data_IF_048037594683
#
_entry.id   IF_048037594683
#
_cell.length_a   1.000
_cell.length_b   1.000
_cell.length_c   1.000
_cell.angle_alpha   90.00
_cell.angle_beta   90.00
_cell.angle_gamma   90.00
#
_symmetry.space_group_name_H-M   'P 1'
#
loop_
_entity.id
_entity.type
_entity.pdbx_description
1 polymer ?
#
# COMPACT_ATOMS: atom_id res chain seq x y z
N UNK A 1 -17.76 7.54 0.32
CA UNK A 1 -16.21 7.89 -0.11
C UNK A 1 -15.93 6.62 -1.01
N UNK A 2 -15.25 6.84 -2.04
CA UNK A 2 -15.10 5.75 -2.96
C UNK A 2 -13.70 4.57 -2.26
N UNK A 3 -13.77 3.43 -2.97
CA UNK A 3 -12.83 2.59 -2.43
C UNK A 3 -11.30 3.22 -2.75
N UNK A 4 -10.98 3.26 -3.86
CA UNK A 4 -9.87 4.57 -4.22
C UNK A 4 -9.62 5.39 -2.81
N UNK A 5 -10.38 6.76 -2.06
CA UNK A 5 -9.91 7.44 -1.19
C UNK A 5 -9.78 6.73 -0.02
N UNK A 6 -10.65 5.39 0.02
CA UNK A 6 -10.18 4.61 1.43
C UNK A 6 -8.97 4.49 1.42
N UNK A 7 -8.70 3.80 0.82
CA UNK A 7 -6.86 3.48 0.80
C UNK A 7 -6.14 4.55 0.87
N UNK A 8 -5.67 5.93 0.14
CA UNK A 8 -5.33 6.65 0.47
C UNK A 8 -5.46 7.11 2.01
N UNK A 9 -6.66 7.09 2.51
CA UNK A 9 -6.58 7.10 3.74
C UNK A 9 -5.91 6.31 4.87
N UNK A 10 -6.25 5.00 4.34
CA UNK A 10 -5.48 4.55 4.98
C UNK A 10 -3.67 4.05 5.31
N UNK A 11 -3.68 4.76 3.81
CA UNK A 11 -2.20 4.95 4.06
C UNK A 11 -1.40 5.88 4.12
N UNK A 12 -2.42 6.98 4.53
CA UNK A 12 -2.30 8.48 5.18
C UNK A 12 -1.97 8.26 7.15
N UNK A 13 -2.66 7.04 7.32
CA UNK A 13 -2.45 6.55 8.80
C UNK A 13 -1.55 5.78 9.28
N UNK A 14 -0.86 5.43 8.28
CA UNK A 14 0.18 4.63 8.70
C UNK A 14 1.24 5.69 8.30
N UNK A 15 2.33 5.40 9.78
CA UNK A 15 3.81 6.42 10.04
C UNK A 15 4.63 6.02 9.57
N UNK A 16 4.91 4.47 8.80
CA UNK A 16 5.64 4.00 7.69
C UNK A 16 5.88 3.73 6.42
N UNK A 17 4.40 4.58 5.79
CA UNK A 17 3.98 4.84 4.74
C UNK A 17 3.72 3.72 3.83
N UNK A 18 3.58 2.37 4.33
CA UNK A 18 3.24 1.18 3.40
C UNK A 18 2.20 0.63 3.30
N UNK A 19 1.31 0.64 2.43
CA UNK A 19 0.31 -0.11 2.46
C UNK A 19 0.28 -1.72 2.22
N UNK A 20 0.07 -2.56 2.80
CA UNK A 20 -0.27 -4.15 2.64
C UNK A 20 -1.65 -4.44 2.11
N UNK A 21 -1.31 -5.52 1.30
CA UNK A 21 -2.68 -5.82 0.88
C UNK A 21 -3.96 -6.06 1.84
N UNK A 22 -3.11 -6.82 3.28
CA UNK A 22 -4.34 -7.21 3.97
C UNK A 22 -5.33 -6.29 4.64
N UNK A 23 -4.32 -4.94 4.65
CA UNK A 23 -4.62 -3.82 5.49
C UNK A 23 -6.28 -3.18 4.87
N UNK A 24 -6.14 -3.68 3.19
CA UNK A 24 -7.02 -3.35 2.17
C UNK A 24 -8.52 -4.52 2.44
N UNK A 25 -8.39 -5.60 3.00
CA UNK A 25 -9.12 -6.45 2.63
C UNK A 25 -10.85 -6.08 3.47
N UNK A 26 -10.47 -4.72 4.40
CA UNK A 26 -12.19 -4.49 5.01
C UNK A 26 -12.74 -3.33 3.78
N UNK A 27 -11.96 -2.71 2.86
CA UNK A 27 -12.98 -1.91 2.51
C UNK A 27 -13.55 -2.30 1.04
N UNK A 28 -13.34 -3.46 0.94
CA UNK A 28 -14.12 -3.87 -0.41
C UNK A 28 -13.70 -5.38 -0.77
N UNK A 29 -14.35 -5.60 -1.85
CA UNK A 29 -14.10 -6.92 -2.59
C UNK A 29 -12.75 -6.95 -3.06
N UNK A 30 -12.01 -8.18 -3.29
CA UNK A 30 -10.87 -8.38 -3.80
C UNK A 30 -10.91 -7.84 -5.08
N UNK A 31 -11.62 -8.13 -6.17
CA UNK A 31 -11.74 -7.27 -7.36
C UNK A 31 -11.86 -5.69 -7.55
N UNK A 32 -12.70 -5.24 -6.50
CA UNK A 32 -13.00 -3.67 -6.34
C UNK A 32 -11.42 -3.44 -5.97
N UNK A 33 -10.55 -4.25 -5.01
CA UNK A 33 -9.43 -3.28 -4.76
C UNK A 33 -8.37 -3.86 -5.38
N UNK A 34 -8.29 -4.56 -6.27
CA UNK A 34 -7.33 -5.03 -7.09
C UNK A 34 -7.37 -4.07 -8.72
N UNK A 35 -8.82 -3.43 -8.52
CA UNK A 35 -8.84 -2.75 -9.62
C UNK A 35 -8.43 -0.97 -9.33
N UNK A 36 -8.96 -0.75 -8.04
CA UNK A 36 -8.59 0.80 -7.54
C UNK A 36 -6.76 0.72 -6.63
N UNK A 37 -6.28 -0.42 -6.67
CA UNK A 37 -4.88 -0.29 -6.26
C UNK A 37 -4.17 -0.05 -8.03
N UNK A 38 -4.90 -1.01 -8.68
CA UNK A 38 -4.05 -0.82 -10.62
C UNK A 38 -4.24 0.90 -10.25
N UNK A 39 -5.28 1.14 -10.54
CA UNK A 39 -5.56 2.71 -11.21
C UNK A 39 -4.59 3.43 -9.92
N UNK A 40 -4.24 3.37 -8.94
CA UNK A 40 -3.26 4.57 -7.67
C UNK A 40 -2.34 4.68 -8.36
N UNK A 41 -1.62 3.24 -8.83
CA UNK A 41 -0.48 3.09 -9.51
C UNK A 41 0.21 3.85 -10.55
N UNK A 42 -1.28 3.64 -11.47
CA UNK A 42 -1.22 4.53 -12.68
C UNK A 42 -1.40 5.28 -12.73
N UNK A 43 -1.89 6.55 -11.51
CA UNK A 43 -1.63 7.92 -11.28
C UNK A 43 -0.67 8.22 -10.66
N UNK A 44 -0.03 7.11 -10.42
CA UNK A 44 1.38 7.78 -9.22
C UNK A 44 1.24 8.36 -8.06
N UNK A 45 0.05 7.57 -7.67
CA UNK A 45 -0.54 8.05 -6.39
C UNK A 45 -0.02 6.90 -4.99
N UNK A 46 0.47 5.85 -5.77
CA UNK A 46 1.12 5.12 -4.76
C UNK A 46 2.22 4.15 -5.85
N UNK A 47 3.21 3.53 -5.33
CA UNK A 47 4.15 2.60 -5.69
C UNK A 47 3.62 1.20 -4.95
N UNK A 48 3.84 0.36 -6.10
CA UNK A 48 3.88 -1.08 -5.98
C UNK A 48 5.38 -1.83 -5.54
N UNK A 49 5.77 -1.83 -4.57
CA UNK A 49 7.21 -2.73 -4.29
C UNK A 49 7.22 -4.08 -4.51
N UNK A 50 6.20 -4.94 -4.06
CA UNK A 50 6.04 -6.68 -4.65
C UNK A 50 4.88 -6.68 -4.50
N UNK A 51 4.04 -7.96 -4.66
CA UNK A 51 2.78 -8.65 -4.76
C UNK A 51 1.98 -7.73 -3.10
N UNK A 52 1.05 -7.31 -3.30
CA UNK A 52 0.87 -6.86 -2.20
C UNK A 52 1.17 -5.93 -1.28
N UNK A 53 2.43 -5.27 -1.46
CA UNK A 53 3.27 -4.16 -0.74
C UNK A 53 3.02 -3.10 -1.85
N UNK A 54 2.87 -1.74 -1.28
CA UNK A 54 2.71 -0.56 -1.92
C UNK A 54 2.78 0.78 -0.59
N UNK A 55 3.58 1.54 -1.46
CA UNK A 55 4.02 2.65 -0.53
C UNK A 55 3.95 3.86 -1.05
N UNK A 56 3.67 4.94 -0.60
CA UNK A 56 4.39 6.14 -0.47
C UNK A 56 5.09 6.70 -1.58
N UNK A 57 4.98 7.71 -3.06
CA UNK A 57 5.63 7.49 -3.60
C UNK A 57 7.16 8.66 -2.83
N UNK A 58 6.45 9.56 -1.96
CA UNK A 58 7.43 10.46 -1.23
C UNK A 58 8.56 9.53 -0.09
N UNK A 59 7.66 8.34 0.35
CA UNK A 59 8.52 7.38 1.46
C UNK A 59 9.64 6.50 0.34
N UNK A 60 9.06 6.09 -0.75
CA UNK A 60 10.41 5.32 -1.58
C UNK A 60 11.20 6.50 -2.27
N UNK A 61 11.11 7.70 -2.37
CA UNK A 61 12.29 8.36 -2.75
C UNK A 61 13.36 8.59 -1.30
N UNK A 62 12.30 8.84 -0.25
CA UNK A 62 13.45 9.18 0.72
C UNK A 62 14.05 8.02 1.51
N UNK A 63 13.76 6.61 1.19
CA UNK A 63 13.93 5.44 1.92
C UNK A 63 14.51 4.45 0.87
N UNK A 64 14.36 4.59 -0.03
CA UNK A 64 14.19 3.51 -1.10
C UNK A 64 13.38 2.17 -0.91
N UNK A 65 13.55 1.72 -2.27
CA UNK A 65 12.18 0.35 -2.15
C UNK A 65 13.09 -0.47 -1.35
N UNK A 66 13.89 -0.61 -1.54
CA UNK A 66 14.51 -2.09 -0.60
C UNK A 66 14.31 -2.05 1.13
N UNK A 67 14.93 -0.58 1.68
CA UNK A 67 14.30 -0.64 3.03
C UNK A 67 12.77 -0.98 3.49
N UNK A 68 12.04 -0.07 2.40
CA UNK A 68 10.75 -0.03 2.68
C UNK A 68 10.57 -1.63 2.64
N UNK A 69 10.45 -2.38 1.49
CA UNK A 69 10.56 -3.90 1.49
C UNK A 69 10.77 -4.76 2.77
N UNK A 70 11.59 -4.52 3.37
CA UNK A 70 12.50 -4.94 4.18
C UNK A 70 11.31 -4.78 5.30
N UNK A 71 11.34 -3.60 5.53
CA UNK A 71 10.36 -3.06 6.94
C UNK A 71 9.02 -4.16 6.72
N UNK A 72 8.13 -3.71 5.18
CA UNK A 72 7.27 -4.68 5.14
C UNK A 72 7.09 -6.13 4.91
N UNK A 73 8.48 -6.60 4.98
CA UNK A 73 8.51 -8.12 5.20
C UNK A 73 8.39 -8.70 6.73
N UNK A 74 9.27 -7.97 7.28
CA UNK A 74 9.13 -8.12 8.85
C UNK A 74 7.76 -8.07 9.37
N UNK A 75 6.87 -6.84 9.14
CA UNK A 75 5.18 -6.57 9.43
C UNK A 75 4.74 -7.78 9.42
N UNK A 76 4.99 -8.12 7.95
CA UNK A 76 4.14 -9.50 7.42
C UNK A 76 4.25 -10.44 8.23
N UNK A 77 5.47 -10.53 8.86
CA UNK A 77 6.10 -11.60 9.48
C UNK A 77 5.35 -11.75 10.82
N UNK A 78 5.54 -10.79 11.78
CA UNK A 78 4.87 -10.81 12.46
C UNK A 78 3.25 -10.78 12.96
N UNK A 79 2.63 -11.09 11.78
CA UNK A 79 0.94 -11.17 11.94
C UNK A 79 1.21 -12.25 11.56
N UNK A 80 2.05 -12.90 10.54
CA UNK A 80 1.97 -14.46 10.45
C UNK A 80 2.17 -15.43 11.49
#
# INVERSE_FOLDING_TARGET
>A
MDIKNRILQSLRRRKDGLLLRQDTKALGSPSQISVALRSLVDKGLIEKLDRGIYAKPTKVRQLGREALLETALKVKDIHD
#
